data_IF_450340052179
#
_entry.id   IF_450340052179
#
_cell.length_a   1.000
_cell.length_b   1.000
_cell.length_c   1.000
_cell.angle_alpha   90.00
_cell.angle_beta   90.00
_cell.angle_gamma   90.00
#
_symmetry.space_group_name_H-M   'P 1'
#
loop_
_entity.id
_entity.type
_entity.pdbx_description
1 polymer ?
#
# COMPACT_ATOMS: atom_id res chain seq x y z
N UNK A 1 -8.69 7.37 9.85
CA UNK A 1 -8.45 8.27 8.40
C UNK A 1 -8.38 6.87 7.72
N UNK A 2 -8.74 6.74 6.39
CA UNK A 2 -8.47 5.78 5.77
C UNK A 2 -7.31 6.27 4.72
N UNK A 3 -6.27 5.32 4.35
CA UNK A 3 -5.36 5.98 3.68
C UNK A 3 -5.35 4.77 2.22
N UNK A 4 -5.40 5.02 1.12
CA UNK A 4 -4.74 3.92 0.39
C UNK A 4 -3.16 4.47 -0.50
N UNK A 5 -2.74 3.35 -0.04
CA UNK A 5 -1.49 3.19 -1.11
C UNK A 5 -1.56 2.45 -1.70
N UNK A 6 -0.75 2.87 -3.13
CA UNK A 6 -1.05 2.70 -4.17
C UNK A 6 0.32 2.30 -5.31
N UNK A 7 1.20 0.90 -5.12
CA UNK A 7 2.30 -0.14 -4.96
C UNK A 7 3.05 -0.14 -3.67
N UNK A 8 3.41 -1.90 -3.66
CA UNK A 8 4.29 -2.15 -2.92
C UNK A 8 5.57 -1.95 -3.06
N UNK A 9 6.52 -1.59 -3.87
CA UNK A 9 7.61 -1.09 -3.90
C UNK A 9 8.49 -0.92 -2.36
N UNK A 10 9.67 0.00 -2.33
CA UNK A 10 10.16 0.20 -1.37
C UNK A 10 9.65 1.14 -0.79
N UNK A 11 9.05 2.27 -1.47
CA UNK A 11 8.41 3.85 -1.17
C UNK A 11 7.22 3.24 -0.48
N UNK A 12 6.58 2.48 -1.42
CA UNK A 12 5.24 2.29 -0.99
C UNK A 12 4.78 1.57 0.45
N UNK A 13 6.03 0.39 0.73
CA UNK A 13 5.92 -0.59 1.88
C UNK A 13 6.01 0.14 3.17
N UNK A 14 7.29 1.39 2.70
CA UNK A 14 7.65 2.14 3.67
C UNK A 14 6.75 3.06 4.05
N UNK A 15 5.79 3.48 3.26
CA UNK A 15 4.73 4.17 3.58
C UNK A 15 3.70 3.60 3.98
N UNK A 16 3.75 2.47 3.65
CA UNK A 16 2.15 2.01 4.04
C UNK A 16 2.38 1.71 5.62
N UNK A 17 4.06 1.11 6.05
CA UNK A 17 3.59 0.65 7.18
C UNK A 17 4.02 1.67 8.60
N UNK A 18 4.47 3.12 8.02
CA UNK A 18 4.46 4.33 8.77
C UNK A 18 3.24 4.78 8.73
N UNK A 19 2.37 5.09 8.02
CA UNK A 19 0.60 5.55 8.01
C UNK A 19 0.09 4.48 9.03
N UNK A 20 0.25 3.45 9.16
CA UNK A 20 -0.76 2.35 9.38
C UNK A 20 -0.54 2.03 10.83
N UNK A 21 0.28 2.75 11.54
CA UNK A 21 0.31 2.99 12.70
C UNK A 21 -0.16 3.98 13.74
N UNK A 22 -0.69 5.30 12.73
CA UNK A 22 -2.39 5.62 13.40
C UNK A 22 -3.34 5.88 12.23
N UNK A 23 -3.49 5.14 11.45
CA UNK A 23 -4.59 5.34 10.51
C UNK A 23 -4.33 3.57 9.90
N UNK A 24 -5.90 3.66 9.06
CA UNK A 24 -6.12 2.43 8.41
C UNK A 24 -5.80 2.66 7.00
N UNK A 25 -5.04 1.62 6.66
CA UNK A 25 -4.27 1.62 5.14
C UNK A 25 -4.55 0.60 4.60
N UNK A 26 -4.98 0.96 3.34
CA UNK A 26 -5.14 -0.10 2.45
C UNK A 26 -4.30 -0.14 1.19
N UNK A 27 -3.15 -1.33 1.14
CA UNK A 27 -2.19 -0.93 0.15
C UNK A 27 -2.49 -1.88 -0.97
N UNK A 28 -2.47 -1.27 -2.31
CA UNK A 28 -2.87 -1.86 -3.57
C UNK A 28 -1.86 -2.14 -4.96
N UNK A 29 -1.89 -3.61 -4.78
CA UNK A 29 -0.59 -3.39 -6.06
C UNK A 29 -1.68 -4.67 -6.98
N UNK A 30 -0.75 -4.79 -8.55
CA UNK A 30 -1.44 -5.80 -9.44
C UNK A 30 -0.76 -7.04 -9.13
N UNK A 31 0.39 -7.07 -8.07
CA UNK A 31 1.12 -8.19 -8.01
C UNK A 31 0.59 -9.04 -6.77
N UNK A 32 -0.08 -10.16 -7.08
CA UNK A 32 -0.90 -10.96 -6.13
C UNK A 32 0.07 -11.25 -4.66
N UNK A 33 1.26 -11.58 -5.21
CA UNK A 33 2.54 -12.21 -4.71
C UNK A 33 2.42 -11.31 -3.64
N UNK A 34 2.51 -10.32 -4.24
CA UNK A 34 3.01 -8.40 -2.90
C UNK A 34 2.00 -8.55 -2.04
N UNK A 35 0.59 -8.97 -2.49
CA UNK A 35 -0.25 -8.91 -1.82
C UNK A 35 -0.60 -9.87 -0.81
N UNK A 36 -0.32 -11.00 -1.08
CA UNK A 36 -0.44 -12.04 0.21
C UNK A 36 1.09 -12.07 0.76
N UNK A 37 2.18 -11.55 0.59
CA UNK A 37 2.52 -11.22 1.34
C UNK A 37 2.54 -10.12 2.37
N UNK A 38 1.84 -8.93 2.27
CA UNK A 38 1.82 -8.05 3.11
C UNK A 38 0.46 -8.40 4.02
N UNK A 39 -0.58 -9.60 3.50
CA UNK A 39 -1.65 -9.70 4.51
C UNK A 39 -1.36 -10.92 5.95
N UNK A 40 0.22 -11.91 5.16
CA UNK A 40 1.05 -12.65 6.06
C UNK A 40 1.81 -12.03 6.96
N UNK A 41 1.95 -10.75 6.77
CA UNK A 41 2.99 -9.41 7.28
C UNK A 41 4.36 -10.16 7.00
N UNK A 42 4.59 -10.14 5.67
CA UNK A 42 6.08 -10.22 5.30
C UNK A 42 6.30 -8.89 4.38
N UNK A 43 7.39 -8.83 4.49
CA UNK A 43 7.60 -7.63 3.70
C UNK A 43 7.79 -7.63 2.14
N UNK A 44 7.84 -6.80 1.55
CA UNK A 44 7.84 -7.05 0.19
C UNK A 44 10.10 -6.90 -0.33
N UNK A 45 10.12 -6.14 0.51
CA UNK A 45 11.59 -5.67 0.25
C UNK A 45 12.31 -6.24 1.44
N UNK A 46 13.96 -6.03 1.27
CA UNK A 46 14.32 -6.58 2.22
C UNK A 46 15.07 -5.25 3.26
N UNK A 47 13.71 -4.97 4.15
CA UNK A 47 14.57 -3.84 5.07
C UNK A 47 14.03 -4.28 6.61
N UNK A 48 15.18 -4.76 7.24
CA UNK A 48 15.29 -5.08 8.39
C UNK A 48 13.58 -4.10 9.41
N UNK A 49 13.82 -2.74 9.28
CA UNK A 49 12.94 -2.20 10.14
C UNK A 49 11.77 -2.28 10.01
N UNK A 50 11.55 -2.58 8.56
CA UNK A 50 10.18 -2.68 7.91
C UNK A 50 9.55 -4.56 8.49
N UNK A 51 10.38 -4.83 8.33
CA UNK A 51 10.16 -6.22 8.50
C UNK A 51 9.92 -6.30 10.30
N UNK A 52 10.71 -5.86 10.74
CA UNK A 52 10.48 -6.01 12.52
C UNK A 52 9.31 -5.15 12.64
N UNK A 53 8.50 -3.71 12.00
CA UNK A 53 7.61 -3.64 12.22
C UNK A 53 6.45 -3.78 11.81
N UNK A 54 6.41 -5.00 10.58
CA UNK A 54 5.01 -5.76 10.74
C UNK A 54 5.22 -6.87 11.30
N UNK A 55 5.94 -7.49 11.77
CA UNK A 55 6.03 -8.87 12.44
C UNK A 55 5.81 -8.18 14.23
N UNK A 56 5.74 -7.17 14.49
CA UNK A 56 5.76 -6.85 16.26
C UNK A 56 5.21 -5.88 16.65
N UNK A 57 4.60 -4.93 15.54
CA UNK A 57 3.60 -3.75 15.83
C UNK A 57 2.23 -4.30 15.22
N UNK A 58 1.44 -3.66 15.73
CA UNK A 58 -0.21 -3.95 15.30
C UNK A 58 -0.42 -3.06 14.68
N UNK A 59 -0.06 -3.14 13.49
CA UNK A 59 -0.78 -2.28 12.26
C UNK A 59 -2.38 -3.16 11.67
N UNK A 60 -2.91 -1.57 11.28
CA UNK A 60 -3.91 -1.49 10.93
C UNK A 60 -3.77 -1.41 9.07
N UNK A 61 -3.05 -2.65 8.64
CA UNK A 61 -2.95 -2.68 7.20
C UNK A 61 -3.40 -3.95 6.52
N UNK A 62 -3.64 -3.65 5.35
CA UNK A 62 -3.99 -4.67 4.81
C UNK A 62 -3.85 -4.36 3.40
N UNK A 63 -3.85 -5.95 2.47
CA UNK A 63 -3.68 -5.47 0.93
C UNK A 63 -4.56 -5.99 -0.26
N UNK A 64 -4.91 -5.83 -1.22
CA UNK A 64 -5.75 -6.40 -2.33
C UNK A 64 -5.02 -5.88 -3.45
N UNK A 65 -5.84 -6.60 -4.65
CA UNK A 65 -5.98 -6.04 -5.62
C UNK A 65 -6.54 -5.71 -6.39
N UNK A 66 -7.89 -5.09 -5.42
CA UNK A 66 -8.67 -4.91 -6.29
C UNK A 66 -8.83 -3.21 -6.14
N UNK A 67 -8.65 -2.26 -7.13
CA UNK A 67 -8.57 -0.91 -6.90
C UNK A 67 -9.27 -0.17 -5.69
N UNK A 68 -11.10 -0.92 -6.45
CA UNK A 68 -12.12 -0.08 -5.80
C UNK A 68 -12.23 -0.30 -4.48
N UNK A 69 -11.28 -1.59 -4.08
CA UNK A 69 -11.72 -2.25 -2.66
C UNK A 69 -10.62 -1.04 -1.65
N UNK A 70 -9.70 -0.92 -2.46
CA UNK A 70 -8.85 -0.15 -1.84
C UNK A 70 -8.79 1.25 -2.12
N UNK A 71 -9.07 2.22 -2.88
CA UNK A 71 -10.23 3.45 -2.69
C UNK A 71 -11.29 4.10 -2.36
N UNK A 72 -11.74 2.79 -1.68
CA UNK A 72 -13.64 3.51 -1.59
C UNK A 72 -13.54 3.90 -0.26
N UNK A 73 -13.70 5.02 -0.07
CA UNK A 73 -13.95 5.69 1.51
C UNK A 73 -12.39 6.11 1.89
N UNK A 74 -11.44 6.21 0.94
CA UNK A 74 -10.27 6.00 1.54
C UNK A 74 -10.09 7.87 0.92
N UNK A 75 -9.81 8.43 2.00
CA UNK A 75 -9.29 10.02 2.80
C UNK A 75 -8.43 10.23 1.86
N UNK A 76 -7.53 9.66 1.89
CA UNK A 76 -6.03 10.14 1.07
C UNK A 76 -5.68 9.02 0.22
N UNK A 77 -4.97 9.41 -1.18
CA UNK A 77 -4.16 8.16 -1.56
C UNK A 77 -3.03 8.65 -1.80
N UNK A 78 -1.74 7.63 -1.36
CA UNK A 78 -0.47 8.00 -1.61
C UNK A 78 -0.39 6.88 -2.83
N UNK A 79 0.23 7.98 -3.89
CA UNK A 79 1.04 6.67 -5.25
C UNK A 79 2.32 6.41 -5.00
N UNK A 80 2.48 5.53 -4.93
CA UNK A 80 4.09 5.19 -4.72
C UNK A 80 4.44 4.21 -6.15
N UNK A 81 3.87 3.99 -7.01
CA UNK A 81 4.32 3.35 -8.20
C UNK A 81 5.80 4.16 -8.66
N UNK A 82 6.47 2.95 -9.85
CA UNK A 82 7.53 3.30 -10.45
C UNK A 82 7.10 4.50 -11.54
N UNK A 83 8.72 5.04 -11.58
CA UNK A 83 8.18 6.37 -12.98
C UNK A 83 7.72 5.94 -14.12
N UNK A 84 8.24 4.33 -14.68
CA UNK A 84 7.78 3.97 -15.76
C UNK A 84 6.33 3.30 -15.81
N UNK A 85 5.73 3.54 -14.67
CA UNK A 85 4.13 2.37 -14.39
C UNK A 85 3.44 3.50 -15.64
N UNK A 86 2.21 2.41 -15.73
CA UNK A 86 1.68 3.27 -16.67
C UNK A 86 0.65 3.82 -16.43
N UNK A 87 0.78 5.27 -17.06
CA UNK A 87 -0.36 6.62 -16.41
C UNK A 87 -1.21 5.93 -16.52
N UNK A 88 -2.11 5.44 -17.59
CA UNK A 88 -3.27 5.14 -17.77
C UNK A 88 -3.93 4.76 -16.73
N UNK A 89 -3.32 3.89 -15.83
CA UNK A 89 -3.64 3.28 -14.16
C UNK A 89 -4.08 4.44 -13.34
N UNK A 90 -3.38 5.01 -13.31
CA UNK A 90 -2.67 6.54 -12.47
C UNK A 90 -4.25 7.20 -12.71
N UNK A 91 -4.27 7.52 -13.88
CA UNK A 91 -5.56 8.17 -14.52
C UNK A 91 -6.82 7.68 -14.16
N UNK A 92 -7.09 6.43 -13.74
CA UNK A 92 -8.42 5.89 -13.20
C UNK A 92 -8.36 6.04 -11.90
N UNK A 93 -7.06 6.09 -11.03
CA UNK A 93 -6.87 6.41 -9.83
C UNK A 93 -7.05 7.75 -8.99
N UNK A 94 -7.21 8.68 -10.27
CA UNK A 94 -6.84 10.15 -9.83
C UNK A 94 -8.18 10.58 -10.76
N UNK A 95 -9.34 10.90 -9.60
CA UNK A 95 -10.33 11.55 -10.19
C UNK A 95 -10.64 12.63 -11.27
N UNK A 96 -9.84 13.22 -10.25
CA UNK A 96 -9.94 14.27 -10.67
C UNK A 96 -8.92 15.51 -10.60
N UNK A 97 -8.73 15.97 -11.07
CA UNK A 97 -7.33 16.92 -10.66
C UNK A 97 -8.39 17.63 -10.88
#
# INVERSE_FOLDING_TARGET
>A
MKIAVAGLGYVGMANAVLLAQHNSVVAIDIDAERVDMVNNRHTTIVDPLIAEYLAHHNLDLRATTDPQEAYRGADFVVIATPTNYDLSLIHISEPTR
#
